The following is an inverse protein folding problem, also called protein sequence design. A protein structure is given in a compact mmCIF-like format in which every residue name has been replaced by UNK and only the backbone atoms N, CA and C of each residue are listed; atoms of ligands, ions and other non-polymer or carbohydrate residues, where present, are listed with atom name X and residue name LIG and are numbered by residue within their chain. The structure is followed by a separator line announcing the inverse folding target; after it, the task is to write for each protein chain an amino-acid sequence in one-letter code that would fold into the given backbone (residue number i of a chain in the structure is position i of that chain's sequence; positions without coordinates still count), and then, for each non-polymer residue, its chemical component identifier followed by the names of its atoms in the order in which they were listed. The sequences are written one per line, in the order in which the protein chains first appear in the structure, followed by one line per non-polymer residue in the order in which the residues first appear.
data_IF_159523156450
#
_entry.id   IF_159523156450
#
_cell.length_a   1.000
_cell.length_b   1.000
_cell.length_c   1.000
_cell.angle_alpha   90.00
_cell.angle_beta   90.00
_cell.angle_gamma   90.00
#
_symmetry.space_group_name_H-M   'P 1'
#
loop_
_entity.id
_entity.type
_entity.pdbx_description
1 polymer ?
#
# COMPACT_ATOMS: atom_id res chain seq x y z
N UNK A 1 10.62 -23.72 -7.30
CA UNK A 1 9.45 -23.61 -8.76
C UNK A 1 10.46 -22.39 -8.98
N UNK A 2 10.31 -22.58 -10.17
CA UNK A 2 11.09 -21.63 -11.26
C UNK A 2 9.74 -20.66 -11.30
N UNK A 3 10.05 -19.33 -11.22
CA UNK A 3 9.07 -18.01 -11.58
C UNK A 3 9.94 -17.02 -12.73
N UNK A 4 9.12 -16.99 -13.28
CA UNK A 4 9.66 -15.29 -14.22
C UNK A 4 9.10 -14.14 -12.99
N UNK A 5 10.01 -13.14 -13.01
CA UNK A 5 10.44 -12.41 -12.15
C UNK A 5 10.60 -10.83 -12.91
N UNK A 6 9.90 -10.16 -12.44
CA UNK A 6 9.86 -8.79 -12.47
C UNK A 6 9.58 -8.05 -14.23
N UNK A 7 7.74 -8.70 -13.84
CA UNK A 7 6.42 -8.07 -13.98
C UNK A 7 6.03 -7.76 -13.16
N UNK A 8 5.48 -6.45 -13.55
CA UNK A 8 4.09 -5.30 -13.02
C UNK A 8 3.33 -6.26 -13.02
N UNK A 9 2.77 -6.10 -11.32
CA UNK A 9 1.20 -7.43 -11.10
C UNK A 9 -0.08 -6.47 -11.62
N UNK A 10 -0.24 -5.71 -12.20
CA UNK A 10 -1.58 -4.55 -12.69
C UNK A 10 -1.62 -6.37 -13.66
N UNK A 11 -1.00 -6.22 -14.41
CA UNK A 11 -1.13 -7.40 -15.53
C UNK A 11 -0.57 -9.06 -15.50
N UNK A 12 -0.76 -9.29 -14.10
CA UNK A 12 -0.07 -10.86 -13.64
C UNK A 12 -1.71 -11.56 -14.00
N UNK A 13 -2.31 -11.30 -13.85
CA UNK A 13 -3.97 -12.03 -14.39
C UNK A 13 -3.71 -12.53 -15.63
N UNK A 14 -3.22 -11.76 -16.41
CA UNK A 14 -3.31 -11.89 -18.29
C UNK A 14 -2.22 -13.22 -18.35
N UNK A 15 -0.75 -13.79 -17.74
CA UNK A 15 -0.39 -15.11 -18.12
C UNK A 15 0.33 -15.63 -17.06
N UNK A 16 0.53 -16.95 -16.80
CA UNK A 16 1.70 -17.04 -15.74
C UNK A 16 2.90 -16.77 -15.88
N UNK A 17 3.18 -17.09 -14.21
CA UNK A 17 4.64 -16.28 -13.93
C UNK A 17 4.82 -17.62 -13.47
N UNK A 18 4.78 -18.47 -13.83
CA UNK A 18 5.35 -20.05 -13.87
C UNK A 18 6.31 -20.36 -14.78
N UNK A 19 7.92 -20.82 -14.66
CA UNK A 19 8.77 -20.95 -15.69
C UNK A 19 8.70 -22.54 -15.89
N UNK A 20 7.77 -23.16 -16.20
CA UNK A 20 8.17 -24.54 -16.61
C UNK A 20 8.31 -25.19 -17.79
N UNK A 21 8.61 -24.14 -19.10
CA UNK A 21 9.58 -24.60 -20.09
C UNK A 21 10.03 -23.36 -21.25
N UNK A 22 10.62 -23.68 -22.21
CA UNK A 22 10.67 -22.73 -22.98
C UNK A 22 9.80 -22.27 -23.79
N UNK A 23 8.61 -22.71 -23.79
CA UNK A 23 7.31 -22.43 -24.35
C UNK A 23 6.44 -21.18 -24.07
N UNK A 24 6.89 -21.59 -22.04
CA UNK A 24 6.29 -20.44 -21.28
C UNK A 24 7.49 -19.31 -21.75
N UNK A 25 8.25 -19.38 -21.62
CA UNK A 25 9.02 -18.14 -21.98
C UNK A 25 8.94 -17.08 -23.33
N UNK A 26 8.71 -17.64 -23.89
CA UNK A 26 8.60 -17.02 -25.81
C UNK A 26 6.94 -16.71 -25.80
N UNK A 27 5.44 -17.01 -24.95
CA UNK A 27 4.54 -16.25 -24.85
C UNK A 27 4.94 -15.33 -23.77
N UNK A 28 5.62 -15.52 -22.70
CA UNK A 28 5.74 -14.04 -21.86
C UNK A 28 6.22 -13.02 -22.65
N UNK A 29 7.64 -13.25 -23.36
CA UNK A 29 8.04 -12.64 -24.36
C UNK A 29 7.36 -11.68 -25.28
N UNK A 30 6.35 -12.72 -25.88
CA UNK A 30 5.36 -12.39 -27.02
C UNK A 30 3.83 -11.18 -26.65
N UNK A 31 3.75 -11.58 -24.89
CA UNK A 31 3.05 -10.87 -24.61
C UNK A 31 3.49 -9.51 -23.97
N UNK A 32 5.05 -9.28 -23.60
CA UNK A 32 5.78 -8.10 -23.53
C UNK A 32 5.61 -7.46 -24.74
N UNK A 33 6.34 -7.95 -25.90
CA UNK A 33 6.00 -7.29 -27.01
C UNK A 33 4.70 -6.78 -27.95
N UNK A 34 4.08 -7.90 -27.42
CA UNK A 34 2.42 -6.91 -27.66
C UNK A 34 1.89 -5.99 -26.64
N UNK A 35 2.90 -5.83 -25.86
CA UNK A 35 2.03 -4.60 -24.60
C UNK A 35 1.09 -5.07 -23.65
N UNK A 36 0.80 -6.55 -24.14
CA UNK A 36 -0.11 -7.10 -22.90
C UNK A 36 0.23 -7.06 -21.59
N UNK A 37 1.51 -7.37 -21.65
CA UNK A 37 2.18 -7.66 -20.29
C UNK A 37 3.60 -6.70 -20.10
N UNK A 38 3.94 -5.64 -18.74
CA UNK A 38 4.59 -4.87 -18.94
C UNK A 38 5.68 -5.03 -17.62
N UNK A 39 6.84 -5.11 -17.80
CA UNK A 39 8.28 -5.12 -16.92
C UNK A 39 8.21 -4.18 -16.25
N UNK A 40 8.37 -4.25 -15.06
CA UNK A 40 8.44 -3.35 -13.93
C UNK A 40 9.66 -2.69 -13.94
N UNK A 41 9.29 -1.08 -13.80
CA UNK A 41 10.45 -0.50 -13.49
C UNK A 41 11.01 0.27 -12.31
N UNK A 42 9.78 -0.10 -11.50
CA UNK A 42 9.70 0.35 -9.87
C UNK A 42 9.02 -1.01 -9.16
N UNK A 43 9.51 -0.51 -7.97
CA UNK A 43 8.41 -1.78 -6.74
C UNK A 43 8.48 -0.44 -5.44
N UNK A 44 7.26 -0.75 -5.26
CA UNK A 44 6.28 -0.16 -4.55
C UNK A 44 6.71 -1.52 -3.36
N UNK A 45 6.93 -0.53 -2.20
CA UNK A 45 7.15 -1.61 -1.17
C UNK A 45 6.52 -1.11 0.25
N UNK A 46 5.79 -2.04 0.58
CA UNK A 46 4.83 -1.62 1.78
C UNK A 46 5.39 -2.53 3.38
N UNK A 47 5.47 -1.43 4.21
CA UNK A 47 6.01 -1.58 5.39
C UNK A 47 5.39 -1.81 6.33
N UNK A 48 5.20 -2.46 7.65
CA UNK A 48 4.73 -1.92 9.36
C UNK A 48 6.08 -1.46 9.90
N UNK A 49 5.80 -0.35 10.44
CA UNK A 49 6.47 -0.25 11.92
C UNK A 49 5.09 -0.35 13.16
N UNK A 50 5.84 -0.34 14.35
CA UNK A 50 5.35 -0.24 15.25
C UNK A 50 5.52 0.41 16.46
N UNK A 51 4.58 1.30 16.60
CA UNK A 51 4.69 2.18 17.74
C UNK A 51 4.65 1.57 18.87
N UNK A 52 5.81 1.69 19.50
CA UNK A 52 6.28 1.01 20.81
C UNK A 52 8.03 1.64 21.35
N UNK A 53 7.56 1.65 22.74
CA UNK A 53 9.28 2.44 23.29
C UNK A 53 10.37 1.24 23.01
N UNK A 54 10.32 0.10 22.56
CA UNK A 54 11.17 -0.67 22.26
C UNK A 54 11.55 -0.64 20.85
N UNK A 55 12.88 -0.12 21.11
CA UNK A 55 13.48 0.21 19.61
C UNK A 55 13.98 -1.25 18.69
N UNK A 56 13.98 -1.80 19.11
CA UNK A 56 14.03 -3.55 17.82
C UNK A 56 12.85 -3.82 17.42
N UNK A 57 11.73 -3.29 18.29
CA UNK A 57 10.39 -3.71 17.70
C UNK A 57 9.80 -2.43 16.76
N UNK A 58 10.76 -1.59 16.76
CA UNK A 58 10.60 -0.29 16.14
C UNK A 58 10.67 -0.39 14.40
N UNK A 59 11.46 -1.35 14.07
CA UNK A 59 12.53 -1.99 12.58
C UNK A 59 11.12 -1.58 12.00
N UNK A 60 11.56 -1.48 10.80
CA UNK A 60 10.39 -0.95 9.11
C UNK A 60 10.79 -2.42 9.32
N UNK A 61 9.25 -3.22 8.99
CA UNK A 61 9.52 -4.77 8.68
C UNK A 61 8.54 -4.76 7.20
N UNK A 62 8.97 -5.08 6.37
CA UNK A 62 8.79 -5.56 5.01
C UNK A 62 7.55 -6.49 4.46
N UNK A 63 6.40 -6.06 4.29
CA UNK A 63 5.03 -6.75 4.06
C UNK A 63 4.79 -7.11 2.94
N UNK A 64 4.63 -5.88 2.22
CA UNK A 64 4.47 -5.95 0.64
C UNK A 64 5.57 -5.63 -0.05
N UNK A 65 5.63 -6.13 -1.62
CA UNK A 65 6.53 -6.15 -2.19
C UNK A 65 6.39 -6.44 -3.58
N UNK A 66 5.66 -4.88 -4.65
CA UNK A 66 5.31 -5.61 -5.89
C UNK A 66 5.47 -4.30 -7.13
N UNK A 67 5.97 -4.83 -7.57
CA UNK A 67 6.50 -4.22 -9.10
C UNK A 67 5.46 -3.69 -9.92
N UNK A 68 5.97 -2.43 -10.20
CA UNK A 68 5.07 -1.27 -11.08
C UNK A 68 5.35 -0.89 -12.15
N UNK A 69 4.57 -0.68 -13.59
CA UNK A 69 5.41 0.39 -14.64
C UNK A 69 5.09 1.66 -14.24
N UNK A 70 4.33 2.28 -13.04
CA UNK A 70 3.87 3.14 -12.89
C UNK A 70 2.68 3.30 -13.85
N UNK A 71 2.20 2.46 -14.63
CA UNK A 71 0.76 2.98 -15.27
C UNK A 71 -0.28 2.64 -14.46
N UNK A 72 -0.21 2.25 -12.89
CA UNK A 72 -0.91 1.73 -11.82
C UNK A 72 -2.16 3.05 -12.03
N UNK A 73 -3.25 2.84 -11.77
CA UNK A 73 -4.00 3.86 -11.16
C UNK A 73 -4.28 4.15 -10.08
N UNK A 74 -5.13 5.02 -9.06
CA UNK A 74 -5.53 5.01 -7.60
C UNK A 74 -6.22 4.00 -7.49
N UNK A 75 -7.00 3.46 -7.82
CA UNK A 75 -8.30 2.48 -7.30
C UNK A 75 -7.49 1.01 -7.80
N UNK A 76 -6.55 0.53 -8.83
CA UNK A 76 -5.82 -0.39 -8.76
C UNK A 76 -4.62 -0.42 -7.70
N UNK A 77 -4.19 0.68 -7.03
CA UNK A 77 -3.64 0.73 -5.83
C UNK A 77 -4.27 0.34 -4.50
N UNK A 78 -5.44 1.11 -4.65
CA UNK A 78 -6.20 1.34 -3.42
C UNK A 78 -6.49 -0.80 -3.31
N UNK A 79 -6.68 -1.23 -4.21
CA UNK A 79 -6.81 -2.97 -4.05
C UNK A 79 -5.56 -3.42 -3.15
N UNK A 80 -4.60 -3.00 -3.87
CA UNK A 80 -3.06 -3.61 -2.90
C UNK A 80 -3.28 -3.41 -1.66
N UNK A 81 -3.69 -1.50 -1.48
CA UNK A 81 -3.64 -1.27 0.38
C UNK A 81 -5.24 -2.40 0.55
N UNK A 82 -6.06 -2.29 0.55
CA UNK A 82 -7.16 -3.28 0.67
C UNK A 82 -6.13 -4.63 0.97
N UNK A 83 -5.62 -5.44 0.37
CA UNK A 83 -4.89 -6.63 0.20
C UNK A 83 -3.95 -6.71 1.27
N UNK A 84 -3.24 -5.52 1.37
CA UNK A 84 -2.89 -5.60 2.77
C UNK A 84 -2.96 -5.13 3.82
N UNK A 85 -3.53 -4.51 4.19
CA UNK A 85 -4.50 -4.31 5.33
C UNK A 85 -4.97 -5.54 5.71
N UNK A 86 -5.69 -6.12 5.07
CA UNK A 86 -6.52 -7.07 5.12
C UNK A 86 -5.71 -8.36 5.42
N UNK A 87 -4.84 -8.25 5.12
CA UNK A 87 -3.70 -9.50 5.53
C UNK A 87 -3.20 -9.17 7.15
N UNK A 88 -3.23 -8.32 7.76
CA UNK A 88 -2.29 -7.73 8.57
C UNK A 88 -3.75 -7.97 9.65
N UNK A 89 -4.60 -7.40 9.58
CA UNK A 89 -6.11 -7.44 10.36
C UNK A 89 -6.26 -8.91 10.69
N UNK A 90 -6.19 -9.74 9.44
CA UNK A 90 -6.50 -11.83 9.64
C UNK A 90 -5.50 -11.80 10.37
N UNK A 91 -4.34 -11.01 11.06
CA UNK A 91 -3.43 -11.32 12.06
C UNK A 91 -3.10 -11.21 13.48
N UNK A 92 -4.35 -10.26 13.65
CA UNK A 92 -4.50 -9.56 14.67
C UNK A 92 -4.58 -9.98 15.69
N UNK A 93 -5.33 -11.33 15.31
CA UNK A 93 -6.04 -12.92 16.60
C UNK A 93 -4.18 -12.55 17.31
N UNK A 94 -3.94 -12.91 16.92
CA UNK A 94 -2.06 -13.71 16.97
C UNK A 94 -1.31 -12.78 17.61
N UNK A 95 -1.10 -11.28 16.51
CA UNK A 95 -0.05 -10.42 16.88
C UNK A 95 -0.66 -8.83 17.86
N UNK A 96 -2.18 -8.99 17.98
CA UNK A 96 -2.75 -8.20 18.73
C UNK A 96 -2.38 -6.63 18.33
N UNK A 97 -1.63 -6.16 17.49
CA UNK A 97 -1.41 -5.24 16.53
C UNK A 97 -2.38 -4.85 15.83
N UNK A 98 -2.70 -3.56 15.96
CA UNK A 98 -3.99 -2.30 15.09
C UNK A 98 -3.57 -1.29 14.53
N UNK A 99 -3.63 -1.74 13.04
CA UNK A 99 -3.56 -0.10 12.21
C UNK A 99 -3.68 0.64 12.52
N UNK A 100 -3.13 1.77 13.01
CA UNK A 100 -3.76 3.22 13.28
C UNK A 100 -3.56 4.24 12.44
N UNK A 101 -2.28 4.44 11.52
CA UNK A 101 -2.00 5.17 10.96
C UNK A 101 -1.25 4.74 9.51
N UNK A 102 -1.33 5.05 8.60
CA UNK A 102 -0.68 4.62 6.72
C UNK A 102 0.01 6.08 6.47
N UNK A 103 1.03 5.55 6.03
CA UNK A 103 2.19 7.05 5.25
C UNK A 103 2.79 6.27 4.25
N UNK A 104 2.86 7.72 3.38
CA UNK A 104 3.37 7.30 1.72
C UNK A 104 4.45 8.62 1.65
N UNK A 105 4.87 8.46 0.49
CA UNK A 105 6.30 9.38 -0.19
C UNK A 105 5.48 10.51 -0.45
N UNK A 106 4.07 10.52 -0.75
CA UNK A 106 2.97 11.68 -1.67
C UNK A 106 3.26 11.56 -3.13
N UNK A 107 3.73 10.68 -3.39
CA UNK A 107 3.38 10.54 -5.30
C UNK A 107 1.65 10.27 -5.18
N UNK A 108 1.40 11.28 -6.38
CA UNK A 108 -0.18 11.89 -6.70
C UNK A 108 -1.27 10.59 -6.68
N UNK A 109 -1.13 9.54 -7.22
CA UNK A 109 -1.83 8.55 -7.60
C UNK A 109 -2.32 7.66 -6.33
N UNK A 110 -0.64 7.36 -5.40
CA UNK A 110 -0.93 6.99 -4.49
C UNK A 110 -1.66 7.76 -3.18
N UNK A 111 -1.75 8.82 -3.59
CA UNK A 111 -2.05 10.46 -2.69
C UNK A 111 -3.71 9.81 -2.17
N UNK A 112 -4.30 9.64 -3.93
CA UNK A 112 -5.54 9.56 -4.24
C UNK A 112 -6.10 8.51 -3.30
N UNK A 113 -5.40 7.16 -3.87
CA UNK A 113 -5.65 5.98 -3.06
C UNK A 113 -5.94 5.88 -1.29
N UNK A 114 -4.76 6.67 -0.91
CA UNK A 114 -4.48 6.80 0.39
C UNK A 114 -6.38 7.76 1.13
N UNK A 115 -6.58 8.79 0.18
CA UNK A 115 -7.58 8.84 0.63
C UNK A 115 -8.94 8.55 0.32
N UNK A 116 -8.91 7.66 -0.45
CA UNK A 116 -10.05 6.68 -1.15
C UNK A 116 -9.94 5.55 0.45
N UNK A 117 -9.19 5.41 1.34
CA UNK A 117 -8.90 4.30 1.93
C UNK A 117 -9.38 5.01 3.50
N UNK A 118 -8.80 6.35 3.68
CA UNK A 118 -8.42 6.60 5.15
C UNK A 118 -9.45 8.03 5.13
N UNK A 119 -10.00 8.59 4.19
CA UNK A 119 -10.95 9.43 4.12
C UNK A 119 -12.66 8.92 4.05
N UNK A 120 -13.22 8.51 4.56
CA UNK A 120 -14.73 7.60 4.19
C UNK A 120 -15.33 8.81 4.92
N UNK A 121 -15.61 8.81 6.31
CA UNK A 121 -16.18 9.23 7.11
C UNK A 121 -15.68 10.02 8.00
N UNK A 122 -16.94 10.85 8.86
CA UNK A 122 -16.33 12.30 10.29
C UNK A 122 -15.85 10.79 11.06
N UNK A 123 -14.94 11.57 11.83
CA UNK A 123 -14.21 10.92 13.26
C UNK A 123 -15.45 11.16 14.16
N UNK A 124 -16.12 10.32 14.41
CA UNK A 124 -17.15 10.21 15.82
C UNK A 124 -16.98 10.59 16.82
N UNK A 125 -17.81 11.67 17.55
CA UNK A 125 -17.63 12.15 18.80
C UNK A 125 -17.04 11.47 19.73
N UNK A 126 -17.67 10.07 19.97
CA UNK A 126 -17.43 8.61 20.79
C UNK A 126 -16.30 8.00 20.45
N UNK A 127 -15.38 8.24 19.59
CA UNK A 127 -14.30 7.63 19.04
C UNK A 127 -12.92 8.09 20.47
N UNK A 128 -12.13 6.97 20.82
CA UNK A 128 -10.84 7.78 21.99
C UNK A 128 -10.38 8.35 21.35
N UNK A 129 -10.12 8.77 20.02
CA UNK A 129 -9.21 9.93 19.85
C UNK A 129 -9.57 11.19 19.58
N UNK A 130 -11.02 11.29 19.35
CA UNK A 130 -11.58 12.54 19.17
C UNK A 130 -11.76 13.92 19.87
N UNK A 131 -11.42 13.47 21.40
CA UNK A 131 -11.28 14.35 22.08
C UNK A 131 -9.43 15.06 22.11
N UNK A 132 -9.07 14.18 21.66
CA UNK A 132 -7.23 14.14 20.91
C UNK A 132 -7.45 15.61 20.15
N UNK A 133 -7.80 14.89 18.91
CA UNK A 133 -8.36 15.62 17.85
C UNK A 133 -9.17 16.91 17.50
N UNK A 134 -10.27 16.79 18.52
CA UNK A 134 -11.36 17.69 17.54
C UNK A 134 -10.96 19.60 17.79
N UNK A 135 -10.34 19.56 18.88
CA UNK A 135 -9.46 20.93 18.87
C UNK A 135 -8.72 21.58 18.45
N UNK A 136 -7.78 20.78 17.68
CA UNK A 136 -6.84 21.51 16.15
C UNK A 136 -7.60 21.91 14.98
N UNK A 137 -7.63 23.43 15.15
CA UNK A 137 -8.05 23.90 13.84
C UNK A 137 -7.14 23.30 12.97
N UNK A 138 -8.13 23.60 12.02
CA UNK A 138 -7.81 23.06 10.33
C UNK A 138 -7.00 21.19 10.31
N UNK A 139 -7.34 20.79 11.66
CA UNK A 139 -7.21 19.23 11.58
C UNK A 139 -8.06 18.70 10.75
N UNK A 140 -7.93 17.78 9.42
CA UNK A 140 -8.83 17.00 8.71
C UNK A 140 -9.27 15.80 9.95
N UNK A 141 -10.70 15.61 10.28
CA UNK A 141 -11.19 14.68 11.19
C UNK A 141 -12.24 13.38 10.36
N UNK A 142 -11.76 13.40 8.56
CA UNK A 142 -12.15 12.68 8.29
C UNK A 142 -11.11 11.11 7.96
N UNK A 143 -11.94 10.01 8.44
CA UNK A 143 -11.02 8.58 8.85
C UNK A 143 -11.76 7.64 7.47
N UNK A 144 -10.74 6.81 8.07
CA UNK A 144 -11.15 5.16 7.20
C UNK A 144 -11.92 4.37 8.39
N UNK A 145 -12.09 3.09 8.01
CA UNK A 145 -12.63 2.04 9.08
C UNK A 145 -11.64 2.10 10.39
N UNK A 146 -12.29 1.63 11.33
CA UNK A 146 -11.86 1.57 12.98
C UNK A 146 -10.84 2.86 13.18
N UNK A 147 -11.68 4.15 12.63
CA UNK A 147 -10.73 5.47 12.49
C UNK A 147 -9.29 5.95 12.12
N UNK A 148 -9.34 4.70 10.89
CA UNK A 148 -7.60 4.45 10.37
C UNK A 148 -7.08 6.33 9.59
N UNK A 149 -6.12 6.62 10.13
CA UNK A 149 -5.84 7.62 8.85
C UNK A 149 -4.60 7.52 8.43
N UNK A 150 -4.64 8.74 7.78
CA UNK A 150 -3.35 9.02 6.61
C UNK A 150 -2.38 9.98 6.86
N UNK A 151 -0.81 9.43 6.68
CA UNK A 151 -0.13 10.96 6.84
C UNK A 151 0.62 10.63 5.32
N UNK A 152 1.46 12.22 5.65
CA UNK A 152 2.06 12.33 4.21
C UNK A 152 3.60 12.42 5.27
N UNK A 153 4.88 11.56 4.27
CA UNK A 153 6.26 12.35 5.03
C UNK A 153 5.99 13.51 4.95
N UNK A 154 6.49 13.49 6.32
CA UNK A 154 7.31 15.41 6.25
C UNK A 154 8.41 15.51 5.94
N UNK A 155 9.27 14.92 5.48
CA UNK A 155 11.03 15.15 4.59
C UNK A 155 9.87 15.56 3.10
N UNK A 156 9.11 15.06 2.71
CA UNK A 156 8.83 15.31 1.39
C UNK A 156 7.67 16.48 1.30
N UNK A 157 6.85 17.03 2.37
CA UNK A 157 6.26 18.09 3.04
C UNK A 157 7.52 19.37 3.02
N UNK A 158 8.70 19.51 3.60
CA UNK A 158 9.41 20.50 3.79
C UNK A 158 10.09 20.49 2.56
N UNK A 159 10.02 19.87 1.37
CA UNK A 159 10.85 19.99 0.13
C UNK A 159 10.21 21.02 -0.82
N UNK A 160 8.66 20.99 -0.62
CA UNK A 160 7.68 21.76 -1.32
C UNK A 160 7.39 22.99 -0.75
N UNK A 161 8.03 23.64 0.34
CA UNK A 161 7.81 24.76 0.77
C UNK A 161 9.04 25.19 0.28
#
# INVERSE_FOLDING_TARGET
MNLFLGVCWEYESTTSLEFNSIDDLDKLLRAINQNEVHHASEATVGTIGILSYDTWIHSACPILISGTCKRETGDEHLKLLEVTINAVEKQRSHTRICTVSITSDGKSKRGHALAMFTMKKQLSPSSLIYSQLHSFQFMNLLVGDDDLMCNKDYKHLFKRL
#
